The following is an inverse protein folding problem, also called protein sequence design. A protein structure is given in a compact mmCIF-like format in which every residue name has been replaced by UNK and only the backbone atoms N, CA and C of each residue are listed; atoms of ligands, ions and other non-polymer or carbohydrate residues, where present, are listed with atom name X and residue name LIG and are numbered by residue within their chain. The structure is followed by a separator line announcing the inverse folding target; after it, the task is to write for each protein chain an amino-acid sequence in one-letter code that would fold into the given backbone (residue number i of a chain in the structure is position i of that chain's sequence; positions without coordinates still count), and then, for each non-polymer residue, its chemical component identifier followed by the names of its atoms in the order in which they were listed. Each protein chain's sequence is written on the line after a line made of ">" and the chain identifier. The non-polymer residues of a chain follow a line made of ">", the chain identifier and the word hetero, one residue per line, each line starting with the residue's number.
data_IF_653853864317
#
_entry.id   IF_653853864317
#
_cell.length_a   1.000
_cell.length_b   1.000
_cell.length_c   1.000
_cell.angle_alpha   90.00
_cell.angle_beta   90.00
_cell.angle_gamma   90.00
#
_symmetry.space_group_name_H-M   'P 1'
#
loop_
_entity.id
_entity.type
_entity.pdbx_description
1 polymer ?
#
# COMPACT_ATOMS: atom_id res chain seq x y z
N UNK A 1 0.75 -14.25 -15.98
CA UNK A 1 2.16 -13.86 -16.00
C UNK A 1 2.60 -12.45 -15.16
N UNK A 2 3.52 -11.86 -14.52
CA UNK A 2 3.70 -11.15 -13.56
C UNK A 2 4.19 -10.00 -14.67
N UNK A 3 5.12 -10.44 -15.60
CA UNK A 3 5.64 -9.53 -16.62
C UNK A 3 4.65 -8.48 -17.27
N UNK A 4 3.30 -9.03 -17.49
CA UNK A 4 2.35 -7.95 -17.46
C UNK A 4 1.65 -7.08 -16.24
N UNK A 5 2.45 -7.40 -14.99
CA UNK A 5 1.99 -6.72 -13.85
C UNK A 5 2.41 -5.28 -13.91
N UNK A 6 1.44 -4.34 -13.77
CA UNK A 6 2.08 -2.73 -13.83
C UNK A 6 3.23 -2.74 -12.71
N UNK A 7 2.39 -3.30 -11.39
CA UNK A 7 3.57 -2.95 -10.11
C UNK A 7 4.46 -4.37 -9.88
N UNK A 8 4.66 -5.02 -10.63
CA UNK A 8 5.80 -5.75 -11.34
C UNK A 8 6.89 -5.10 -11.84
N UNK A 9 6.73 -4.01 -13.09
CA UNK A 9 7.13 -3.73 -13.66
C UNK A 9 7.72 -2.47 -13.34
N UNK A 10 6.85 -1.53 -12.17
CA UNK A 10 7.57 -0.61 -11.36
C UNK A 10 8.64 -1.04 -9.99
N UNK A 11 8.15 -2.02 -10.17
CA UNK A 11 9.36 -2.97 -8.77
C UNK A 11 10.93 -3.07 -9.78
N UNK A 12 10.24 -3.46 -10.72
CA UNK A 12 11.95 -3.70 -11.67
C UNK A 12 12.88 -2.56 -12.44
N UNK A 13 12.07 -1.38 -12.22
CA UNK A 13 12.46 -0.02 -12.35
C UNK A 13 11.85 0.07 -13.97
N UNK A 14 11.06 -0.71 -14.71
CA UNK A 14 10.87 -0.30 -15.82
C UNK A 14 10.02 0.58 -16.16
N UNK A 15 9.06 1.01 -15.07
CA UNK A 15 8.21 1.80 -15.38
C UNK A 15 8.51 2.83 -14.35
N UNK A 16 8.53 4.26 -14.79
CA UNK A 16 8.95 5.31 -13.58
C UNK A 16 7.51 5.45 -12.80
N UNK A 17 8.52 5.56 -11.30
CA UNK A 17 7.06 5.73 -10.40
C UNK A 17 8.17 6.98 -9.15
N UNK A 18 7.18 7.59 -8.13
CA UNK A 18 7.79 8.77 -7.38
C UNK A 18 8.24 7.63 -5.72
N UNK A 19 9.33 6.84 -5.92
CA UNK A 19 9.34 6.12 -4.75
C UNK A 19 9.28 6.80 -3.67
N UNK A 20 9.28 5.89 -2.60
CA UNK A 20 9.63 6.57 -1.22
C UNK A 20 10.51 5.82 0.14
N UNK A 21 10.38 4.61 -0.77
CA UNK A 21 10.85 3.47 0.35
C UNK A 21 11.20 2.05 -0.84
N UNK A 22 12.39 1.73 -1.05
CA UNK A 22 12.81 0.35 -1.63
C UNK A 22 13.47 -0.25 -0.37
N UNK A 23 13.49 -2.00 -0.50
CA UNK A 23 14.65 -2.96 -0.16
C UNK A 23 14.43 -3.74 -0.81
N UNK A 24 14.72 -4.89 -0.78
CA UNK A 24 14.66 -5.98 -1.39
C UNK A 24 13.87 -7.01 -1.16
N UNK A 25 12.83 -6.59 -0.50
CA UNK A 25 11.30 -7.63 -0.21
C UNK A 25 10.14 -6.63 -1.46
N UNK A 26 10.44 -5.33 -0.47
CA UNK A 26 9.39 -3.97 -0.75
C UNK A 26 9.91 -3.01 -1.51
N UNK A 27 8.76 -2.34 -1.82
CA UNK A 27 8.53 -1.18 -2.44
C UNK A 27 7.30 -0.50 -2.20
N UNK A 28 7.78 0.94 -2.13
CA UNK A 28 6.58 2.29 -1.51
C UNK A 28 6.53 3.33 -2.55
N UNK A 29 5.66 3.73 -2.89
CA UNK A 29 5.75 4.67 -4.08
C UNK A 29 4.44 5.90 -4.07
N UNK A 30 4.13 6.52 -4.24
CA UNK A 30 3.39 7.94 -3.87
C UNK A 30 2.47 7.34 -5.48
N UNK A 31 1.12 7.48 -4.55
CA UNK A 31 -0.17 6.56 -5.76
C UNK A 31 -0.47 8.23 -6.84
N UNK A 32 -1.13 7.56 -8.28
CA UNK A 32 -0.46 9.14 -8.90
C UNK A 32 -1.90 9.53 -8.84
N UNK A 33 -3.04 8.97 -8.31
CA UNK A 33 -4.40 9.71 -8.37
C UNK A 33 -4.58 9.47 -6.67
N UNK A 34 -4.19 10.84 -6.00
CA UNK A 34 -4.40 10.32 -4.60
C UNK A 34 -5.55 10.78 -4.02
N UNK A 35 -5.98 9.81 -3.10
CA UNK A 35 -7.20 10.35 -2.21
C UNK A 35 -7.33 11.09 -0.82
N UNK A 36 -6.03 11.30 -0.64
CA UNK A 36 -5.61 11.95 0.49
C UNK A 36 -4.56 12.73 0.38
N UNK A 37 -4.39 13.90 0.97
CA UNK A 37 -2.82 14.71 0.93
C UNK A 37 -1.45 13.51 1.52
N UNK A 38 -1.84 12.34 2.21
CA UNK A 38 -0.12 11.34 1.64
C UNK A 38 -1.27 10.19 1.64
N UNK A 39 -0.73 10.06 0.36
CA UNK A 39 -1.19 8.39 -0.06
C UNK A 39 -0.33 7.59 -1.02
N UNK A 40 0.00 6.45 -0.18
CA UNK A 40 1.58 5.71 -0.76
C UNK A 40 0.44 4.58 -0.81
N UNK A 41 1.56 3.36 -1.83
CA UNK A 41 1.11 2.21 -2.15
C UNK A 41 2.44 1.26 -1.72
N UNK A 42 2.07 0.34 -1.02
CA UNK A 42 3.28 -0.50 -0.45
C UNK A 42 3.19 -1.79 -0.90
N UNK A 43 3.82 -2.29 -1.79
CA UNK A 43 3.85 -3.88 -2.43
C UNK A 43 4.89 -4.51 -1.82
N UNK A 44 4.89 -5.69 -1.83
CA UNK A 44 5.74 -7.02 -2.22
C UNK A 44 6.55 -6.95 -3.37
N UNK A 45 7.92 -7.17 -3.72
CA UNK A 45 8.60 -6.88 -5.00
C UNK A 45 8.29 -8.14 -5.97
N UNK A 46 7.92 -9.39 -5.31
CA UNK A 46 7.51 -10.53 -5.76
C UNK A 46 6.20 -10.62 -6.07
N UNK A 47 5.47 -11.58 -7.20
CA UNK A 47 4.12 -10.99 -7.73
C UNK A 47 3.32 -11.76 -6.53
N UNK A 48 2.33 -11.56 -6.11
CA UNK A 48 1.63 -12.15 -5.19
C UNK A 48 -0.15 -11.14 -5.61
N UNK A 49 -1.41 -11.76 -6.04
CA UNK A 49 -2.50 -11.23 -6.78
C UNK A 49 -3.11 -10.71 -5.76
N UNK A 50 -3.72 -11.01 -4.87
CA UNK A 50 -4.27 -10.41 -3.06
C UNK A 50 -3.91 -11.24 -2.38
N UNK A 51 -4.68 -10.37 -1.25
CA UNK A 51 -4.52 -11.16 0.25
C UNK A 51 -5.29 -13.03 0.17
N UNK A 52 -5.86 -12.99 -0.69
CA UNK A 52 -6.92 -13.96 -0.86
C UNK A 52 -5.61 -15.61 -1.05
N UNK A 53 -4.50 -15.12 -1.87
CA UNK A 53 -3.94 -16.14 -2.61
C UNK A 53 -2.82 -16.45 -1.10
N UNK A 54 -2.95 -16.05 -0.32
CA UNK A 54 -1.48 -16.22 0.93
C UNK A 54 -2.14 -17.10 2.03
N UNK A 55 -0.71 -17.91 2.04
CA UNK A 55 -1.17 -19.16 2.73
C UNK A 55 0.13 -19.25 4.07
N UNK A 56 0.02 -20.22 4.72
CA UNK A 56 0.90 -20.59 6.25
C UNK A 56 2.33 -19.79 5.93
N UNK A 57 2.76 -19.94 4.31
CA UNK A 57 4.12 -19.93 4.34
C UNK A 57 4.68 -18.60 4.10
N UNK A 58 3.62 -17.69 3.85
CA UNK A 58 3.87 -15.86 3.54
C UNK A 58 4.00 -15.60 4.94
N UNK A 59 3.69 -15.86 5.86
CA UNK A 59 3.40 -14.96 7.32
C UNK A 59 4.73 -14.09 7.72
N UNK A 60 5.70 -14.85 7.44
CA UNK A 60 6.96 -13.90 7.93
C UNK A 60 7.13 -12.61 6.91
N UNK A 61 7.15 -12.99 5.59
CA UNK A 61 7.24 -11.60 4.95
C UNK A 61 6.24 -10.45 5.20
N UNK A 62 5.04 -10.97 5.13
CA UNK A 62 3.91 -10.60 5.66
C UNK A 62 4.09 -9.19 6.54
N UNK A 63 4.26 -10.03 8.08
CA UNK A 63 4.70 -9.26 9.10
C UNK A 63 5.76 -8.29 8.86
N UNK A 64 6.58 -8.61 8.06
CA UNK A 64 8.40 -7.45 7.85
C UNK A 64 7.26 -6.49 6.93
N UNK A 65 6.50 -6.96 6.27
CA UNK A 65 5.62 -5.80 5.41
C UNK A 65 5.27 -4.43 6.12
N UNK A 66 4.17 -5.19 6.97
CA UNK A 66 3.13 -4.59 7.72
C UNK A 66 3.67 -3.74 8.55
N UNK A 67 5.04 -4.08 9.18
CA UNK A 67 5.92 -3.37 10.49
C UNK A 67 6.50 -2.40 9.54
N UNK A 68 6.91 -1.81 8.19
CA UNK A 68 7.38 -1.08 7.49
C UNK A 68 5.88 -0.11 7.19
N UNK A 69 4.79 -0.23 7.85
CA UNK A 69 3.74 0.94 7.23
C UNK A 69 4.09 1.56 7.97
N UNK A 70 3.89 1.21 9.25
CA UNK A 70 3.50 2.63 10.17
C UNK A 70 5.72 3.56 10.01
N UNK A 71 6.23 2.93 9.76
CA UNK A 71 7.63 3.93 9.36
C UNK A 71 7.55 4.63 8.48
N UNK A 72 7.20 4.09 7.25
CA UNK A 72 6.80 4.64 5.83
C UNK A 72 5.75 5.71 6.10
N UNK A 73 4.46 5.63 6.68
CA UNK A 73 3.60 6.09 6.86
C UNK A 73 4.12 7.88 7.59
N UNK A 74 4.78 7.34 8.71
CA UNK A 74 5.28 8.61 9.80
C UNK A 74 6.53 9.44 8.80
N UNK A 75 7.35 8.58 7.99
CA UNK A 75 8.45 9.51 7.07
C UNK A 75 8.23 10.43 5.92
N UNK A 76 7.06 10.30 5.72
CA UNK A 76 6.27 11.04 4.44
C UNK A 76 4.73 11.33 4.06
N UNK A 77 4.55 12.42 5.81
CA UNK A 77 4.00 13.59 5.51
C UNK A 77 2.86 12.86 7.18
N UNK A 78 2.57 11.63 7.56
CA UNK A 78 1.79 11.23 8.36
C UNK A 78 1.75 11.84 9.70
N UNK A 79 0.65 12.51 10.50
CA UNK A 79 1.23 13.37 11.48
C UNK A 79 1.45 12.42 12.41
N UNK A 80 1.95 12.57 13.76
CA UNK A 80 2.55 11.53 14.66
C UNK A 80 0.89 11.44 15.70
N UNK A 81 0.99 10.54 16.37
CA UNK A 81 0.09 10.03 17.48
C UNK A 81 -0.06 10.80 18.58
N UNK A 82 -0.79 11.57 19.17
CA UNK A 82 -2.37 10.73 19.02
C UNK A 82 -3.52 11.58 17.82
N UNK A 83 -3.65 12.76 17.64
CA UNK A 83 -3.93 13.32 16.51
C UNK A 83 -3.60 12.80 15.41
N UNK A 84 -2.42 12.38 14.74
CA UNK A 84 -2.37 12.06 13.14
C UNK A 84 -2.84 10.73 13.41
N UNK A 85 -1.95 10.05 12.43
CA UNK A 85 -1.79 8.72 12.09
C UNK A 85 -2.16 8.39 10.82
N UNK A 86 -2.64 7.06 10.38
CA UNK A 86 -2.86 6.53 8.63
C UNK A 86 -4.08 5.88 8.97
N UNK A 87 -4.37 5.47 7.74
CA UNK A 87 -5.32 4.12 7.75
C UNK A 87 -4.68 3.65 6.27
N UNK A 88 -4.51 2.02 6.62
CA UNK A 88 -4.42 1.17 6.23
C UNK A 88 -5.35 0.11 5.58
N UNK A 89 -5.49 -0.24 3.98
CA UNK A 89 -6.20 -0.48 2.93
C UNK A 89 -5.95 -1.60 2.33
N UNK A 90 -6.56 -2.79 2.16
CA UNK A 90 -6.11 -3.48 0.98
C UNK A 90 -6.98 -4.11 0.65
N UNK A 91 -7.33 -3.88 -0.64
CA UNK A 91 -8.79 -4.30 -1.30
C UNK A 91 -8.37 -5.83 -1.71
N UNK A 92 -9.29 -6.36 -1.98
CA UNK A 92 -9.14 -8.11 -2.65
C UNK A 92 -10.57 -8.12 -3.89
N UNK A 93 -9.92 -8.28 -4.55
CA UNK A 93 -11.18 -8.76 -5.58
C UNK A 93 -11.95 -7.88 -6.29
N UNK A 94 -12.93 -8.36 -7.29
CA UNK A 94 -13.51 -7.42 -7.85
C UNK A 94 -14.70 -6.34 -6.56
N UNK A 95 -15.38 -7.26 -6.18
CA UNK A 95 -16.25 -6.53 -5.07
C UNK A 95 -15.48 -5.97 -4.00
N UNK A 96 -13.98 -5.98 -3.76
CA UNK A 96 -13.05 -5.19 -2.72
C UNK A 96 -12.92 -4.38 -3.20
N UNK A 97 -12.94 -3.76 -4.62
CA UNK A 97 -12.07 -2.55 -5.80
C UNK A 97 -11.32 -2.88 -5.82
N UNK A 98 -10.43 -3.83 -5.84
CA UNK A 98 -9.14 -4.20 -6.58
C UNK A 98 -8.89 -4.44 -7.90
N UNK A 99 -8.62 -3.02 -8.03
CA UNK A 99 -7.85 -2.45 -9.68
C UNK A 99 -6.72 -3.19 -10.16
N UNK A 100 -5.50 -3.79 -9.59
CA UNK A 100 -4.28 -4.20 -10.19
C UNK A 100 -4.19 -5.42 -9.36
N UNK A 101 -4.18 -6.50 -10.05
CA UNK A 101 -3.54 -7.61 -9.43
C UNK A 101 -2.26 -8.23 -9.18
N UNK A 102 -1.57 -7.17 -7.87
CA UNK A 102 -0.74 -7.68 -7.23
C UNK A 102 -1.20 -6.69 -6.22
N UNK A 103 -0.94 -7.32 -5.02
CA UNK A 103 -0.96 -7.11 -3.36
C UNK A 103 -0.47 -5.69 -2.97
N UNK A 104 -1.20 -4.94 -2.89
CA UNK A 104 -0.26 -3.24 -2.16
C UNK A 104 -1.71 -2.99 -1.22
N UNK A 105 -0.87 -2.06 -0.32
CA UNK A 105 -1.17 -1.48 0.94
C UNK A 105 -1.67 -0.09 0.69
N UNK A 106 -2.48 0.57 0.68
CA UNK A 106 -2.58 1.88 0.93
C UNK A 106 -2.73 2.49 1.73
N UNK A 107 -1.53 3.27 2.27
CA UNK A 107 -1.43 3.86 3.19
C UNK A 107 -2.12 5.56 3.07
N UNK A 108 -2.84 5.73 3.90
CA UNK A 108 -4.07 7.06 3.29
C UNK A 108 -3.72 7.67 4.50
N UNK A 109 -3.19 9.05 4.46
CA UNK A 109 -2.97 10.25 5.88
C UNK A 109 -3.17 11.48 5.73
N UNK A 110 -2.87 12.47 6.57
CA UNK A 110 -2.91 13.90 6.44
C UNK A 110 -4.66 14.42 6.64
N UNK A 111 -5.15 14.32 5.88
CA UNK A 111 -6.50 14.43 6.48
C UNK A 111 -7.12 13.13 6.28
N UNK A 112 -8.17 13.23 7.03
CA UNK A 112 -9.46 11.83 6.73
C UNK A 112 -10.01 12.11 5.46
N UNK A 113 -9.48 11.06 4.63
CA UNK A 113 -10.42 10.97 3.35
C UNK A 113 -11.42 10.65 3.19
N UNK A 114 -12.33 10.32 4.63
CA UNK A 114 -13.59 10.37 4.84
C UNK A 114 -14.21 10.95 5.83
N UNK A 115 -13.67 12.27 6.17
CA UNK A 115 -14.34 13.05 7.25
C UNK A 115 -15.24 13.42 7.05
N UNK A 116 -16.06 13.34 5.57
CA UNK A 116 -17.36 13.72 5.16
C UNK A 116 -18.47 12.88 5.43
N UNK A 117 -18.29 11.54 5.57
CA UNK A 117 -19.20 10.46 5.31
C UNK A 117 -20.10 10.38 6.46
N UNK A 118 -21.16 9.95 6.22
CA UNK A 118 -22.29 9.57 7.72
C UNK A 118 -21.82 9.44 8.19
N UNK A 119 -21.02 7.41 7.92
CA UNK A 119 -20.62 6.83 8.92
C UNK A 119 -19.69 6.56 9.32
N UNK A 120 -18.82 6.64 10.53
CA UNK A 120 -17.06 6.48 10.28
C UNK A 120 -16.95 5.40 9.97
N UNK A 121 -15.50 5.63 9.33
CA UNK A 121 -15.06 4.02 8.77
C UNK A 121 -13.75 3.64 9.87
N UNK A 122 -14.53 2.64 10.52
CA UNK A 122 -14.14 2.19 11.58
C UNK A 122 -13.01 1.44 11.79
#
# INVERSE_FOLDING_TARGET
>A
MSHDCLFCKIARHEIPARIVHEDDEFLAFHDINPAAPVHLLLIPKHHVASLAELGPADGDWLARMLRLAPEIAFANGCNPLPAGGFRLVANTGTEGGQEIDHLHFHILGGERPWSNRAAPAA
#
